data_IF_457733247708
#
_entry.id   IF_457733247708
#
_cell.length_a   1.000
_cell.length_b   1.000
_cell.length_c   1.000
_cell.angle_alpha   90.00
_cell.angle_beta   90.00
_cell.angle_gamma   90.00
#
_symmetry.space_group_name_H-M   'P 1'
#
loop_
_entity.id
_entity.type
_entity.pdbx_description
1 polymer ?
#
# COMPACT_ATOMS: atom_id res chain seq x y z
N UNK A 1 -14.64 32.07 84.12
CA UNK A 1 -14.69 31.40 85.30
C UNK A 1 -13.97 30.63 85.71
N UNK A 2 -12.55 30.44 86.60
CA UNK A 2 -11.38 31.31 87.38
C UNK A 2 -10.59 31.56 86.95
N UNK A 3 -9.41 32.49 86.02
CA UNK A 3 -9.09 33.30 87.45
C UNK A 3 -8.23 32.25 88.32
N UNK A 4 -6.60 32.70 88.41
CA UNK A 4 -5.62 32.30 89.65
C UNK A 4 -4.81 31.71 89.38
N UNK A 5 -3.37 31.75 89.64
CA UNK A 5 -2.33 33.26 90.03
C UNK A 5 -1.39 32.45 90.52
N UNK A 6 -0.36 32.83 90.16
CA UNK A 6 1.39 33.11 90.71
C UNK A 6 2.04 31.92 91.41
N UNK A 7 3.49 31.98 90.60
CA UNK A 7 4.88 31.84 91.29
C UNK A 7 5.25 30.35 92.11
N UNK A 8 6.62 30.26 92.11
CA UNK A 8 7.90 30.49 91.69
C UNK A 8 8.99 29.67 92.16
N UNK A 9 10.22 29.58 91.87
CA UNK A 9 11.16 29.11 92.56
C UNK A 9 11.42 27.74 93.47
N UNK A 10 12.71 26.97 92.83
CA UNK A 10 13.87 26.99 93.05
C UNK A 10 14.98 26.70 93.72
N UNK A 11 16.04 25.99 93.03
CA UNK A 11 17.23 25.44 94.25
C UNK A 11 17.10 24.43 94.72
N UNK A 12 18.70 23.50 94.29
CA UNK A 12 19.83 23.88 94.75
C UNK A 12 20.85 22.82 93.24
N UNK A 13 21.67 23.53 92.87
CA UNK A 13 22.94 24.16 93.53
C UNK A 13 24.04 22.68 94.08
N UNK A 14 25.21 22.82 93.55
CA UNK A 14 26.69 22.81 94.80
C UNK A 14 27.77 21.78 93.61
N UNK A 15 28.70 22.69 93.01
CA UNK A 15 29.83 23.62 93.93
C UNK A 15 31.03 22.48 93.67
N UNK A 16 32.04 22.71 93.91
CA UNK A 16 33.22 23.54 93.41
C UNK A 16 33.89 23.55 93.59
N UNK A 17 35.19 24.12 92.82
CA UNK A 17 36.24 25.01 93.15
C UNK A 17 37.38 24.45 91.71
N UNK A 18 38.59 25.71 91.63
CA UNK A 18 38.60 26.85 92.25
C UNK A 18 39.37 27.93 91.46
N UNK A 19 39.92 29.13 92.02
CA UNK A 19 40.27 30.36 91.11
C UNK A 19 41.86 30.19 91.72
N UNK A 20 42.36 31.16 90.46
CA UNK A 20 43.85 31.60 90.31
C UNK A 20 44.48 32.05 88.70
N UNK A 21 43.33 33.13 88.48
CA UNK A 21 44.57 34.47 88.70
C UNK A 21 45.09 35.11 87.37
N UNK A 22 44.94 35.72 86.66
CA UNK A 22 45.49 36.94 86.12
C UNK A 22 44.65 37.76 85.51
N UNK A 23 45.23 39.31 85.19
CA UNK A 23 44.18 40.46 84.90
C UNK A 23 43.76 40.49 83.70
N UNK A 24 42.68 41.32 83.62
CA UNK A 24 42.84 43.16 82.80
C UNK A 24 42.91 42.53 80.89
N UNK A 25 41.50 42.51 80.42
CA UNK A 25 41.10 43.64 79.98
C UNK A 25 39.58 43.69 79.31
N UNK A 26 38.99 44.55 79.06
CA UNK A 26 37.61 44.92 79.12
C UNK A 26 36.29 43.94 78.52
N UNK A 27 35.04 43.31 78.94
CA UNK A 27 34.61 42.78 78.54
C UNK A 27 33.55 43.23 77.13
N UNK A 28 34.32 43.58 76.23
CA UNK A 28 33.72 43.20 75.46
C UNK A 28 32.97 42.29 74.78
N UNK A 29 32.58 42.67 73.66
CA UNK A 29 30.96 40.74 73.28
C UNK A 29 31.67 40.16 72.72
N UNK A 30 31.59 39.17 74.02
CA UNK A 30 32.27 37.57 73.38
C UNK A 30 32.46 37.05 71.66
N UNK A 31 31.91 37.18 71.38
CA UNK A 31 31.70 37.62 69.54
C UNK A 31 32.86 38.03 69.11
N UNK A 32 33.93 38.90 69.67
CA UNK A 32 34.37 40.21 68.80
C UNK A 32 35.69 39.75 69.50
N UNK A 33 36.11 38.65 69.93
CA UNK A 33 37.45 38.37 70.29
C UNK A 33 38.18 37.81 69.51
N UNK A 34 38.95 38.56 68.87
CA UNK A 34 40.15 38.47 67.98
C UNK A 34 41.20 37.32 68.17
N UNK A 35 40.85 36.65 68.96
CA UNK A 35 42.10 35.53 69.71
C UNK A 35 41.86 34.69 69.08
N UNK A 36 40.40 34.12 69.11
CA UNK A 36 40.39 32.77 68.41
C UNK A 36 39.91 32.64 66.72
N UNK A 37 40.00 33.80 65.95
CA UNK A 37 40.12 33.72 64.53
C UNK A 37 40.98 33.20 63.22
N UNK A 38 42.10 33.23 63.85
CA UNK A 38 43.27 32.68 62.75
C UNK A 38 42.85 31.32 63.31
N UNK A 39 42.24 30.69 63.88
CA UNK A 39 42.01 29.10 63.93
C UNK A 39 40.64 28.72 63.38
N UNK A 40 39.73 29.29 63.63
CA UNK A 40 38.96 29.25 62.78
C UNK A 40 38.82 29.35 60.91
N UNK A 41 39.67 30.37 61.14
CA UNK A 41 39.96 30.98 59.41
C UNK A 41 40.84 29.49 59.29
N UNK A 42 41.63 28.77 59.83
CA UNK A 42 42.61 27.99 59.59
C UNK A 42 41.20 26.88 59.80
N UNK A 43 40.35 26.22 60.11
CA UNK A 43 39.41 25.23 60.02
C UNK A 43 38.75 25.18 58.92
N UNK A 44 38.66 26.90 58.76
CA UNK A 44 37.39 27.30 57.42
C UNK A 44 38.28 27.42 56.01
N UNK A 45 39.54 27.30 56.34
CA UNK A 45 40.53 26.91 54.72
C UNK A 45 40.23 25.92 54.82
N UNK A 46 40.24 24.60 55.79
CA UNK A 46 40.86 23.29 56.02
C UNK A 46 39.33 22.55 55.09
N UNK A 47 38.03 23.18 55.64
CA UNK A 47 37.22 22.51 55.04
C UNK A 47 36.50 22.85 53.82
N UNK A 48 36.92 24.05 53.43
CA UNK A 48 36.21 24.58 52.37
C UNK A 48 37.68 23.72 51.14
N UNK A 49 39.01 23.36 51.27
CA UNK A 49 39.99 22.74 50.92
C UNK A 49 38.95 21.27 50.97
N UNK A 50 38.66 21.11 51.77
CA UNK A 50 38.05 19.33 51.92
C UNK A 50 36.70 19.45 50.59
N UNK A 51 35.97 20.21 51.07
CA UNK A 51 34.65 20.28 49.99
C UNK A 51 35.20 20.69 48.69
N UNK A 52 36.21 21.32 48.45
CA UNK A 52 36.40 21.83 47.15
C UNK A 52 37.02 20.22 46.28
N UNK A 53 37.81 19.50 46.99
CA UNK A 53 38.22 18.21 46.65
C UNK A 53 37.10 17.47 46.28
N UNK A 54 36.29 17.27 47.03
CA UNK A 54 35.22 16.13 47.25
C UNK A 54 34.55 16.71 45.66
N UNK A 55 34.34 17.85 45.68
CA UNK A 55 33.59 18.35 44.14
C UNK A 55 33.93 18.07 42.99
N UNK A 56 35.26 18.51 43.33
CA UNK A 56 36.02 18.24 42.10
C UNK A 56 36.45 16.85 41.35
N UNK A 57 36.51 15.67 42.48
CA UNK A 57 37.11 14.47 42.13
C UNK A 57 35.69 13.74 42.23
N UNK A 58 34.78 13.61 43.03
CA UNK A 58 33.51 12.72 43.14
C UNK A 58 32.27 13.12 42.35
N UNK A 59 31.55 14.90 42.86
CA UNK A 59 30.76 15.13 42.54
C UNK A 59 30.51 15.81 40.78
N UNK A 60 31.47 16.57 40.31
CA UNK A 60 31.76 17.33 38.97
C UNK A 60 31.74 15.62 37.77
N UNK A 61 32.58 14.83 38.25
CA UNK A 61 32.72 13.29 37.37
C UNK A 61 31.37 12.76 37.15
N UNK A 62 30.57 12.46 38.51
CA UNK A 62 29.19 12.01 38.39
C UNK A 62 28.65 12.75 37.38
N UNK A 63 28.29 13.75 37.36
CA UNK A 63 27.33 14.76 37.05
C UNK A 63 27.85 14.40 35.10
N UNK A 64 29.41 14.77 35.28
CA UNK A 64 29.59 14.56 33.38
C UNK A 64 29.35 12.96 33.24
N UNK A 65 29.43 12.37 33.50
CA UNK A 65 28.83 10.76 33.07
C UNK A 65 27.30 10.73 32.79
N UNK A 66 26.40 11.07 33.51
CA UNK A 66 25.16 11.11 33.64
C UNK A 66 24.49 11.83 32.61
N UNK A 67 25.72 13.63 31.99
CA UNK A 67 25.16 14.42 31.00
C UNK A 67 25.51 13.87 30.03
N UNK A 68 26.61 12.86 29.99
CA UNK A 68 27.42 12.13 28.70
C UNK A 68 26.07 10.53 28.58
N UNK A 69 25.62 9.99 29.20
CA UNK A 69 25.17 9.02 28.52
C UNK A 69 23.96 9.48 28.22
N UNK A 70 23.36 10.85 28.70
CA UNK A 70 22.41 11.26 28.26
C UNK A 70 22.71 11.70 26.49
N UNK A 71 23.63 12.53 26.55
CA UNK A 71 24.18 13.12 25.10
C UNK A 71 23.96 11.98 24.30
N UNK A 72 24.80 10.66 24.72
CA UNK A 72 24.93 9.39 23.35
C UNK A 72 23.88 8.70 23.26
N UNK A 73 23.05 8.72 24.34
CA UNK A 73 21.32 8.06 24.08
C UNK A 73 20.71 9.14 23.53
N UNK A 74 20.29 10.33 23.21
CA UNK A 74 19.79 11.00 22.38
C UNK A 74 20.25 11.05 20.75
N UNK A 75 21.74 11.12 20.48
CA UNK A 75 22.42 10.86 19.58
C UNK A 75 21.94 9.40 18.82
N UNK A 76 22.44 8.68 20.05
CA UNK A 76 22.00 7.07 19.07
C UNK A 76 20.54 6.93 18.60
N UNK A 77 19.81 7.58 19.35
CA UNK A 77 18.30 7.72 18.90
C UNK A 77 17.95 8.52 17.89
N UNK A 78 18.12 9.70 17.65
CA UNK A 78 18.72 10.73 16.70
C UNK A 78 18.97 9.82 15.17
N UNK A 79 20.49 9.08 15.68
CA UNK A 79 20.83 8.45 14.36
C UNK A 79 20.26 6.86 13.63
N UNK A 80 19.54 6.53 15.33
CA UNK A 80 18.44 5.23 14.68
C UNK A 80 17.27 5.95 14.12
N UNK A 81 16.56 7.02 14.47
CA UNK A 81 15.61 7.73 13.97
C UNK A 81 15.64 8.25 12.32
N UNK A 82 16.73 8.25 11.98
CA UNK A 82 17.48 9.00 10.78
C UNK A 82 17.52 7.86 10.06
N UNK A 83 18.17 6.81 10.19
CA UNK A 83 18.25 5.33 9.27
C UNK A 83 17.17 4.80 9.18
N UNK A 84 15.96 4.66 10.12
CA UNK A 84 14.78 4.13 9.88
C UNK A 84 13.54 5.16 8.97
N UNK A 85 14.09 6.32 8.81
CA UNK A 85 13.23 7.25 8.17
C UNK A 85 13.97 7.40 7.20
N UNK A 86 15.41 6.82 6.43
CA UNK A 86 15.90 6.80 5.25
C UNK A 86 15.19 5.55 4.59
N UNK A 87 15.40 4.39 5.52
CA UNK A 87 15.08 3.01 5.15
C UNK A 87 13.50 2.87 4.63
N UNK A 88 12.85 3.47 5.33
CA UNK A 88 11.22 4.14 4.66
C UNK A 88 11.13 4.61 3.54
N UNK A 89 11.43 5.77 3.22
CA UNK A 89 12.05 6.14 2.21
C UNK A 89 12.15 5.84 1.31
N UNK A 90 13.23 4.93 1.27
CA UNK A 90 14.01 3.62 0.07
C UNK A 90 12.48 2.38 -0.03
N UNK A 91 12.25 2.19 0.49
CA UNK A 91 11.07 1.48 0.72
C UNK A 91 9.93 1.90 -0.10
N UNK A 92 9.32 3.12 0.20
CA UNK A 92 8.45 4.29 -0.04
C UNK A 92 9.06 4.23 -2.12
N UNK A 93 10.04 4.53 -2.04
CA UNK A 93 10.48 4.62 -3.90
C UNK A 93 10.68 3.34 -4.23
N UNK A 94 10.72 2.22 -3.78
CA UNK A 94 10.73 1.06 -3.99
C UNK A 94 9.58 0.44 -4.40
N UNK A 95 8.81 0.59 -3.39
CA UNK A 95 6.90 0.24 -3.59
C UNK A 95 6.39 1.37 -5.09
N UNK A 96 6.82 2.21 -4.90
CA UNK A 96 6.46 3.33 -6.14
C UNK A 96 6.73 2.70 -7.38
N UNK A 97 8.36 2.60 -7.28
CA UNK A 97 8.42 1.88 -9.06
C UNK A 97 8.22 0.62 -8.94
N UNK A 98 7.83 -0.12 -7.93
CA UNK A 98 6.81 -1.38 -8.00
C UNK A 98 5.60 -1.10 -8.66
N UNK A 99 5.19 -0.34 -8.30
CA UNK A 99 3.11 -0.13 -8.54
C UNK A 99 3.40 0.56 -10.01
N UNK A 100 4.28 1.52 -10.36
CA UNK A 100 4.43 1.74 -11.87
C UNK A 100 4.90 0.74 -12.77
N UNK A 101 5.99 -0.05 -12.39
CA UNK A 101 6.11 -1.24 -13.28
C UNK A 101 5.12 -2.19 -13.72
N UNK A 102 4.50 -2.46 -12.70
CA UNK A 102 3.09 -3.75 -13.07
C UNK A 102 2.17 -2.82 -13.78
N UNK A 103 1.94 -1.26 -13.55
CA UNK A 103 0.62 -0.81 -14.23
C UNK A 103 1.45 -0.86 -15.90
N UNK A 104 2.48 -0.04 -16.26
CA UNK A 104 3.11 -0.38 -17.08
C UNK A 104 2.94 -2.11 -17.90
N UNK A 105 3.20 -2.88 -17.20
CA UNK A 105 3.18 -4.22 -17.67
C UNK A 105 1.69 -4.83 -17.96
N UNK A 106 0.78 -4.74 -16.53
CA UNK A 106 -0.78 -4.54 -16.89
C UNK A 106 -1.07 -3.84 -17.92
N UNK A 107 -0.62 -3.01 -18.71
CA UNK A 107 -1.05 -2.09 -19.62
C UNK A 107 -0.75 -2.39 -21.23
N UNK A 108 1.09 -3.25 -20.82
CA UNK A 108 0.97 -3.74 -22.06
C UNK A 108 0.65 -5.32 -22.29
N UNK A 109 0.16 -6.55 -21.45
CA UNK A 109 -0.50 -7.60 -21.28
C UNK A 109 -1.36 -6.98 -21.93
N UNK A 110 -2.24 -6.57 -21.39
CA UNK A 110 -4.17 -5.80 -21.90
C UNK A 110 -4.00 -5.73 -23.45
N UNK A 111 -2.71 -4.86 -23.90
CA UNK A 111 -2.75 -4.15 -25.63
C UNK A 111 -2.58 -5.42 -25.93
N UNK A 112 -1.63 -6.09 -25.99
CA UNK A 112 -0.76 -7.73 -26.34
C UNK A 112 -1.75 -8.56 -26.46
N UNK A 113 -2.67 -9.25 -25.84
CA UNK A 113 -4.17 -9.84 -25.61
C UNK A 113 -4.75 -9.08 -26.41
N UNK A 114 -5.17 -7.80 -26.52
CA UNK A 114 -6.51 -7.87 -27.34
C UNK A 114 -6.03 -7.53 -28.77
N UNK A 115 -4.48 -7.21 -28.78
CA UNK A 115 -3.71 -7.28 -30.10
C UNK A 115 -3.99 -8.77 -30.99
N UNK A 116 -3.30 -9.47 -30.06
CA UNK A 116 -3.43 -11.23 -30.59
C UNK A 116 -4.79 -11.79 -30.93
N UNK A 117 -6.06 -10.91 -29.78
CA UNK A 117 -7.62 -11.85 -29.62
C UNK A 117 -8.03 -10.95 -31.34
N UNK A 118 -7.50 -9.65 -31.28
CA UNK A 118 -7.94 -9.11 -33.02
C UNK A 118 -7.23 -9.77 -34.44
N UNK A 119 -6.20 -10.42 -34.09
CA UNK A 119 -5.75 -11.38 -35.04
C UNK A 119 -6.31 -12.58 -34.69
N UNK A 120 -6.29 -13.50 -34.22
CA UNK A 120 -7.45 -14.47 -33.93
C UNK A 120 -8.95 -14.45 -34.50
N UNK A 121 -9.28 -13.10 -34.10
CA UNK A 121 -11.04 -12.91 -34.73
C UNK A 121 -10.90 -12.81 -35.72
N UNK A 122 -9.88 -11.75 -36.96
CA UNK A 122 -9.97 -11.95 -38.09
C UNK A 122 -9.43 -13.39 -38.82
N UNK A 123 -8.62 -13.67 -38.53
CA UNK A 123 -8.36 -15.62 -38.92
C UNK A 123 -9.75 -16.60 -39.33
N UNK A 124 -10.40 -16.38 -37.68
CA UNK A 124 -11.72 -17.22 -37.59
C UNK A 124 -12.30 -16.32 -38.93
N UNK A 125 -12.94 -14.86 -38.64
CA UNK A 125 -13.83 -14.51 -40.24
C UNK A 125 -13.59 -14.73 -41.20
N UNK A 126 -12.02 -14.63 -41.54
CA UNK A 126 -11.81 -14.89 -42.97
C UNK A 126 -11.84 -16.74 -43.21
N UNK A 127 -11.58 -17.30 -42.20
CA UNK A 127 -12.18 -18.71 -42.57
C UNK A 127 -13.61 -18.73 -42.66
N UNK A 128 -14.21 -18.42 -41.77
CA UNK A 128 -15.84 -18.45 -42.12
C UNK A 128 -16.19 -17.75 -43.30
N UNK A 129 -15.92 -16.90 -43.82
CA UNK A 129 -16.29 -16.17 -45.34
C UNK A 129 -16.01 -17.05 -46.02
N UNK A 130 -15.03 -17.91 -45.73
CA UNK A 130 -14.79 -18.70 -47.42
C UNK A 130 -15.22 -20.27 -47.28
N UNK A 131 -15.88 -20.62 -45.72
CA UNK A 131 -16.53 -21.86 -45.47
C UNK A 131 -18.06 -21.35 -46.01
N UNK A 132 -18.36 -19.60 -45.42
CA UNK A 132 -20.06 -19.71 -46.49
C UNK A 132 -19.87 -19.74 -47.56
N UNK A 133 -18.45 -18.99 -48.42
CA UNK A 133 -18.56 -19.07 -49.78
C UNK A 133 -18.95 -20.29 -50.10
N UNK A 134 -17.90 -20.89 -49.95
CA UNK A 134 -18.06 -22.61 -50.40
C UNK A 134 -19.79 -23.13 -50.93
N UNK A 135 -20.28 -23.03 -49.37
CA UNK A 135 -21.68 -23.36 -49.31
C UNK A 135 -22.69 -22.69 -49.73
N UNK A 136 -22.70 -21.18 -50.08
CA UNK A 136 -23.26 -20.61 -50.84
C UNK A 136 -23.25 -21.59 -52.41
N UNK A 137 -21.83 -21.37 -52.89
CA UNK A 137 -21.54 -21.66 -54.09
C UNK A 137 -22.31 -23.42 -54.55
N UNK A 138 -22.19 -24.14 -53.35
CA UNK A 138 -22.72 -25.65 -53.40
C UNK A 138 -23.94 -25.62 -53.70
N UNK A 139 -24.93 -24.34 -52.64
CA UNK A 139 -26.15 -24.60 -52.85
C UNK A 139 -26.56 -23.71 -53.95
N UNK A 140 -26.45 -23.05 -54.54
CA UNK A 140 -26.17 -22.42 -55.57
C UNK A 140 -26.11 -24.19 -56.90
N UNK A 141 -25.47 -24.40 -57.05
CA UNK A 141 -25.07 -25.75 -57.75
C UNK A 141 -26.48 -26.80 -57.58
N UNK A 142 -26.27 -26.46 -56.47
CA UNK A 142 -27.48 -27.75 -56.31
C UNK A 142 -29.23 -27.39 -56.37
N UNK A 143 -29.74 -25.99 -56.39
CA UNK A 143 -30.62 -25.01 -56.64
C UNK A 143 -30.64 -25.13 -58.24
N UNK A 144 -29.86 -25.02 -58.96
CA UNK A 144 -29.45 -24.78 -60.11
C UNK A 144 -29.93 -26.45 -61.52
N UNK A 145 -29.21 -27.19 -60.27
CA UNK A 145 -29.53 -28.86 -60.64
C UNK A 145 -31.43 -28.92 -60.41
N UNK A 146 -32.05 -28.54 -59.16
CA UNK A 146 -33.00 -29.25 -58.72
C UNK A 146 -33.93 -28.19 -60.14
N UNK A 147 -33.31 -27.08 -60.07
CA UNK A 147 -34.27 -26.29 -61.53
C UNK A 147 -34.62 -27.09 -62.87
N UNK A 148 -33.39 -26.99 -62.86
CA UNK A 148 -33.07 -28.16 -64.66
C UNK A 148 -33.99 -29.56 -64.50
N UNK A 149 -33.96 -30.41 -63.25
CA UNK A 149 -34.70 -31.47 -62.87
C UNK A 149 -36.59 -31.09 -62.98
N UNK A 150 -36.61 -30.17 -61.86
CA UNK A 150 -37.93 -29.66 -62.30
C UNK A 150 -38.62 -29.15 -63.80
N UNK A 151 -37.70 -28.29 -64.47
CA UNK A 151 -38.01 -27.87 -65.67
C UNK A 151 -38.46 -29.49 -66.80
N UNK A 152 -37.44 -30.42 -66.58
CA UNK A 152 -37.58 -31.80 -67.24
C UNK A 152 -39.15 -32.41 -66.79
N UNK A 153 -39.40 -31.92 -65.51
CA UNK A 153 -40.27 -33.32 -64.90
C UNK A 153 -41.69 -32.00 -65.81
N UNK A 154 -41.76 -30.64 -65.07
CA UNK A 154 -43.11 -30.17 -66.02
C UNK A 154 -43.32 -30.48 -67.78
N UNK A 155 -42.17 -30.81 -68.62
CA UNK A 155 -41.96 -30.76 -69.77
C UNK A 155 -42.61 -32.23 -69.84
N UNK A 156 -42.18 -33.49 -68.84
CA UNK A 156 -42.92 -34.29 -69.05
C UNK A 156 -44.25 -34.61 -68.75
N UNK A 157 -44.53 -33.81 -67.84
CA UNK A 157 -46.07 -33.98 -67.57
C UNK A 157 -47.32 -33.06 -68.03
N UNK A 158 -46.56 -32.14 -68.89
CA UNK A 158 -47.44 -31.40 -70.24
C UNK A 158 -47.53 -31.88 -71.35
N UNK A 159 -46.84 -32.84 -71.41
CA UNK A 159 -46.28 -33.81 -73.03
C UNK A 159 -47.56 -35.31 -72.46
N UNK A 160 -47.76 -35.79 -71.47
CA UNK A 160 -48.37 -36.35 -70.50
C UNK A 160 -50.10 -36.09 -70.55
N UNK A 161 -49.89 -34.93 -69.70
CA UNK A 161 -51.47 -34.23 -69.83
C UNK A 161 -52.26 -34.23 -70.77
N UNK A 162 -51.49 -33.32 -71.92
CA UNK A 162 -51.95 -33.33 -73.47
C UNK A 162 -52.35 -34.44 -73.96
N UNK A 163 -51.27 -35.73 -74.11
CA UNK A 163 -51.44 -36.31 -74.35
C UNK A 163 -53.05 -37.81 -73.94
N UNK A 164 -53.31 -36.87 -72.37
CA UNK A 164 -54.64 -37.87 -71.65
C UNK A 164 -55.37 -36.64 -72.66
N UNK A 165 -55.69 -35.43 -72.29
CA UNK A 165 -56.33 -34.84 -72.67
C UNK A 165 -56.87 -34.71 -74.06
N UNK A 166 -56.02 -34.87 -75.00
CA UNK A 166 -56.45 -35.66 -76.49
C UNK A 166 -56.87 -36.76 -76.47
N UNK A 167 -57.00 -37.91 -75.80
CA UNK A 167 -57.78 -39.30 -75.85
C UNK A 167 -58.84 -38.93 -75.05
N UNK A 168 -59.02 -38.08 -74.51
CA UNK A 168 -60.42 -37.85 -73.87
C UNK A 168 -61.14 -37.23 -74.37
N UNK A 169 -60.48 -36.29 -74.98
CA UNK A 169 -61.06 -35.26 -75.93
C UNK A 169 -61.65 -36.15 -77.69
N UNK A 170 -61.45 -37.59 -77.53
CA UNK A 170 -61.68 -38.20 -78.28
C UNK A 170 -60.61 -38.24 -79.95
N UNK A 171 -60.01 -37.76 -79.86
CA UNK A 171 -58.59 -37.22 -81.15
C UNK A 171 -57.72 -38.81 -80.77
N UNK A 172 -56.95 -39.05 -82.20
CA UNK A 172 -56.07 -39.63 -81.87
C UNK A 172 -55.02 -39.24 -80.95
N UNK A 173 -54.52 -40.07 -80.18
CA UNK A 173 -53.17 -39.21 -79.45
C UNK A 173 -51.81 -39.68 -80.37
N UNK A 174 -51.41 -38.68 -81.23
CA UNK A 174 -50.13 -38.74 -82.41
C UNK A 174 -48.93 -38.08 -81.57
N UNK A 175 -48.33 -38.97 -80.25
CA UNK A 175 -46.97 -38.73 -80.11
C UNK A 175 -45.87 -37.80 -80.33
N UNK A 176 -45.59 -38.10 -81.56
CA UNK A 176 -44.72 -36.79 -82.37
C UNK A 176 -45.53 -35.61 -82.20
N UNK A 177 -46.53 -35.48 -82.85
CA UNK A 177 -47.28 -34.21 -82.93
C UNK A 177 -47.33 -33.67 -81.92
N UNK A 178 -47.85 -34.46 -80.05
CA UNK A 178 -48.00 -33.86 -79.42
C UNK A 178 -46.88 -33.35 -78.72
N UNK A 179 -45.51 -34.42 -78.80
CA UNK A 179 -44.49 -33.73 -78.11
C UNK A 179 -44.21 -32.63 -78.87
N UNK A 180 -43.91 -31.97 -80.45
CA UNK A 180 -43.79 -31.16 -81.60
C UNK A 180 -44.52 -29.92 -80.68
N UNK A 181 -45.87 -29.85 -80.66
CA UNK A 181 -46.61 -28.93 -80.07
C UNK A 181 -45.90 -28.39 -78.67
N UNK A 182 -45.94 -29.07 -77.73
CA UNK A 182 -45.76 -28.73 -76.45
C UNK A 182 -44.26 -27.96 -76.41
N UNK A 183 -43.27 -28.93 -77.32
CA UNK A 183 -41.69 -28.41 -77.14
C UNK A 183 -41.98 -26.70 -77.82
N UNK A 184 -42.49 -26.74 -78.76
CA UNK A 184 -42.91 -25.47 -79.64
C UNK A 184 -43.52 -24.17 -78.30
N UNK A 185 -44.36 -24.63 -77.34
CA UNK A 185 -44.77 -23.48 -76.23
C UNK A 185 -43.44 -23.59 -75.29
N UNK A 186 -43.16 -24.24 -75.18
CA UNK A 186 -42.04 -24.32 -73.83
C UNK A 186 -40.92 -23.88 -74.89
N UNK A 187 -40.65 -23.07 -75.57
CA UNK A 187 -39.27 -22.72 -76.70
C UNK A 187 -40.00 -20.91 -76.75
N UNK A 188 -41.08 -20.52 -76.29
CA UNK A 188 -41.85 -19.36 -76.76
C UNK A 188 -41.80 -18.63 -75.69
#
# INVERSE_FOLDING_TARGET
>A
MADNTQAAHGADAAHGAAAAGHAADAPGMPQLDFGTFPNQIFWLIVALVAIYFILSKVALPRIAGILADRQDTITNDIAAAEELKLKAKQAEAAYEKALADARSEATRIANDTKAAMQADLNEAIEKADAEISARAAESEKAIAEIRASALESVEAVAKDTTGALVAALGGQADEGRINAAVDARLKG
#
